data_IF_047624881206
#
_entry.id   IF_047624881206
#
_cell.length_a   1.000
_cell.length_b   1.000
_cell.length_c   1.000
_cell.angle_alpha   90.00
_cell.angle_beta   90.00
_cell.angle_gamma   90.00
#
_symmetry.space_group_name_H-M   'P 1'
#
loop_
_entity.id
_entity.type
_entity.pdbx_description
1 polymer ?
#
# COMPACT_ATOMS: atom_id res chain seq x y z
N UNK A 1 -14.66 5.17 15.70
CA UNK A 1 -15.15 4.65 14.50
C UNK A 1 -14.83 3.22 14.08
N UNK A 2 -15.41 2.13 14.23
CA UNK A 2 -14.73 0.46 13.91
C UNK A 2 -13.99 0.25 13.16
N UNK A 3 -12.60 -0.11 13.26
CA UNK A 3 -11.89 -0.10 12.23
C UNK A 3 -12.24 -1.50 11.50
N UNK A 4 -11.95 -1.16 10.17
CA UNK A 4 -12.19 -2.74 9.65
C UNK A 4 -10.64 -3.52 9.03
N UNK A 5 -10.52 -4.81 9.38
CA UNK A 5 -9.91 -5.46 8.90
C UNK A 5 -10.70 -6.75 7.86
N UNK A 6 -9.29 -6.76 6.73
CA UNK A 6 -9.37 -8.68 6.08
C UNK A 6 -8.52 -8.67 6.14
N UNK A 7 -8.55 -10.49 5.89
CA UNK A 7 -7.28 -10.85 5.79
C UNK A 7 -7.51 -12.52 5.09
N UNK A 8 -6.18 -12.31 3.99
CA UNK A 8 -6.64 -13.59 2.93
C UNK A 8 -5.05 -14.39 3.02
N UNK A 9 -5.00 -15.91 2.71
CA UNK A 9 -3.83 -16.45 2.18
C UNK A 9 -3.71 -16.19 0.36
N UNK A 10 -2.39 -16.06 0.61
CA UNK A 10 -1.86 -16.24 -1.27
C UNK A 10 -1.10 -16.77 -1.71
N UNK A 11 -1.10 -17.97 -2.10
CA UNK A 11 -0.27 -19.16 -2.33
C UNK A 11 0.78 -18.81 -3.61
N UNK A 12 1.74 -18.19 -2.54
CA UNK A 12 2.66 -16.87 -3.44
C UNK A 12 4.05 -16.35 -2.07
N UNK A 13 4.71 -16.49 -2.67
CA UNK A 13 6.33 -16.27 -1.53
C UNK A 13 5.76 -14.58 -1.26
N UNK A 14 6.42 -14.23 0.05
CA UNK A 14 5.92 -13.04 0.18
C UNK A 14 6.39 -11.57 -0.63
N UNK A 15 7.65 -11.71 -1.52
CA UNK A 15 7.75 -10.61 -2.26
C UNK A 15 7.12 -10.14 -3.44
N UNK A 16 6.68 -11.63 -4.11
CA UNK A 16 6.14 -11.62 -5.01
C UNK A 16 4.51 -11.07 -5.14
N UNK A 17 4.29 -11.42 -3.69
CA UNK A 17 2.94 -10.84 -3.22
C UNK A 17 3.23 -9.15 -3.11
N UNK A 18 4.08 -8.82 -2.64
CA UNK A 18 4.43 -7.43 -1.80
C UNK A 18 4.38 -6.71 -3.27
N UNK A 19 5.59 -6.95 -4.23
CA UNK A 19 5.40 -6.02 -5.12
C UNK A 19 4.03 -6.12 -6.39
N UNK A 20 3.35 -7.24 -5.91
CA UNK A 20 2.46 -7.45 -6.73
C UNK A 20 1.53 -6.23 -6.40
N UNK A 21 1.07 -6.26 -5.05
CA UNK A 21 -0.53 -5.62 -4.43
C UNK A 21 0.42 -4.25 -4.42
N UNK A 22 2.18 -3.54 -4.43
CA UNK A 22 2.50 -2.53 -3.99
C UNK A 22 3.12 -1.90 -5.28
N UNK A 23 3.10 -2.70 -6.37
CA UNK A 23 4.40 -2.40 -7.34
C UNK A 23 5.92 -1.75 -7.05
N UNK A 24 6.02 -1.76 -5.67
CA UNK A 24 7.50 -0.99 -4.79
C UNK A 24 8.32 -2.62 -4.57
N UNK A 25 9.08 -2.36 -5.33
CA UNK A 25 10.75 -3.64 -5.72
C UNK A 25 11.40 -3.30 -4.71
N UNK A 26 12.71 -4.41 -4.28
CA UNK A 26 13.65 -3.97 -3.73
C UNK A 26 14.73 -3.39 -4.27
N UNK A 27 15.45 -2.17 -3.56
CA UNK A 27 16.23 -1.13 -4.49
C UNK A 27 15.79 -0.43 -4.66
N UNK A 28 14.48 0.51 -4.22
CA UNK A 28 14.00 1.70 -4.56
C UNK A 28 12.77 2.05 -5.46
N UNK A 29 12.74 3.20 -5.59
CA UNK A 29 11.59 3.18 -6.31
C UNK A 29 12.10 2.90 -8.05
N UNK A 30 12.07 1.67 -8.47
CA UNK A 30 12.70 1.49 -9.57
C UNK A 30 12.04 1.41 -10.66
N UNK A 31 10.16 1.70 -10.20
CA UNK A 31 9.38 1.86 -11.41
C UNK A 31 8.29 2.61 -10.78
N UNK A 32 8.46 3.95 -10.55
CA UNK A 32 7.75 4.77 -10.35
C UNK A 32 6.43 5.31 -11.71
N UNK A 33 6.68 4.46 -12.73
CA UNK A 33 5.81 4.35 -13.62
C UNK A 33 4.51 2.93 -13.09
N UNK A 34 5.02 1.83 -12.52
CA UNK A 34 4.16 0.95 -12.05
C UNK A 34 3.43 1.19 -10.56
N UNK A 35 4.49 2.40 -9.67
CA UNK A 35 3.54 2.80 -8.89
C UNK A 35 2.55 3.68 -9.30
N UNK A 36 3.19 4.77 -10.56
CA UNK A 36 1.62 5.63 -10.86
C UNK A 36 0.45 4.42 -11.40
N UNK A 37 0.77 3.35 -11.98
CA UNK A 37 0.02 2.88 -12.78
C UNK A 37 -0.75 2.37 -11.47
N UNK A 38 -0.48 2.00 -10.25
CA UNK A 38 -1.16 0.98 -9.17
C UNK A 38 -1.88 1.97 -8.52
N UNK A 39 -1.29 3.12 -7.76
CA UNK A 39 -1.72 4.52 -6.80
C UNK A 39 -2.18 5.67 -7.50
N UNK A 40 -2.47 6.12 -8.43
CA UNK A 40 -2.02 7.49 -9.31
C UNK A 40 -1.46 8.22 -10.44
N UNK A 41 -1.55 9.26 -9.98
CA UNK A 41 -0.42 10.48 -10.82
C UNK A 41 0.26 10.69 -9.59
N UNK A 42 1.70 10.51 -9.72
CA UNK A 42 3.01 11.18 -8.94
C UNK A 42 2.84 12.61 -8.70
N UNK A 43 2.58 12.40 -7.84
CA UNK A 43 2.67 14.67 -7.24
C UNK A 43 4.04 14.87 -6.47
N UNK A 44 4.37 14.20 -5.53
CA UNK A 44 5.90 14.35 -4.54
C UNK A 44 6.28 12.97 -4.53
N UNK A 45 7.56 13.14 -4.61
CA UNK A 45 8.10 12.21 -3.57
C UNK A 45 9.30 12.99 -2.66
N UNK A 46 8.92 12.71 -1.36
CA UNK A 46 10.05 13.06 -0.31
C UNK A 46 11.07 12.09 0.42
N UNK A 47 11.98 11.48 0.15
CA UNK A 47 12.40 10.17 0.09
C UNK A 47 12.06 9.08 0.38
N UNK A 48 11.61 8.53 1.03
CA UNK A 48 11.08 7.09 1.34
C UNK A 48 9.34 6.99 1.02
N UNK A 49 8.74 8.81 1.31
CA UNK A 49 7.26 9.39 1.55
C UNK A 49 6.62 9.33 -0.33
N UNK A 50 5.65 9.21 -0.62
CA UNK A 50 5.29 9.14 -2.08
C UNK A 50 3.73 9.63 -1.80
N UNK A 51 3.55 10.96 -2.64
CA UNK A 51 2.49 11.37 -2.38
C UNK A 51 1.78 11.23 -3.88
N UNK A 52 0.31 10.09 -4.00
CA UNK A 52 -0.13 10.33 -5.38
C UNK A 52 -2.04 10.43 -5.21
N UNK A 53 -2.31 11.27 -6.40
CA UNK A 53 -2.99 11.79 -6.55
C UNK A 53 -4.25 10.43 -6.61
N UNK A 54 -5.45 10.53 -6.12
CA UNK A 54 -6.25 9.89 -6.89
C UNK A 54 -6.85 9.37 -8.05
N UNK A 55 -7.51 8.68 -8.51
CA UNK A 55 -7.60 8.53 -10.26
C UNK A 55 -9.23 9.28 -10.68
N UNK A 56 -9.81 9.77 -9.20
CA UNK A 56 -11.10 10.37 -9.75
C UNK A 56 -11.15 11.50 -8.35
N UNK A 57 -11.77 13.00 -9.25
CA UNK A 57 -12.03 13.66 -8.42
C UNK A 57 -12.90 12.96 -6.78
N UNK A 58 -13.57 12.17 -6.48
CA UNK A 58 -13.85 11.30 -5.46
C UNK A 58 -13.04 10.72 -4.42
N UNK A 59 -11.88 10.05 -4.86
CA UNK A 59 -10.17 9.36 -4.71
C UNK A 59 -9.50 10.48 -3.77
N UNK A 60 -9.40 10.09 -2.74
CA UNK A 60 -8.14 11.03 -1.67
C UNK A 60 -7.26 10.82 -2.16
N UNK A 61 -6.35 12.13 -2.86
CA UNK A 61 -4.77 12.12 -2.33
C UNK A 61 -4.32 10.92 -1.16
N UNK A 62 -3.44 10.12 -1.37
CA UNK A 62 -2.58 9.36 -0.84
C UNK A 62 -1.03 9.47 -0.59
N UNK A 63 -0.72 9.14 0.65
CA UNK A 63 0.68 9.68 1.16
C UNK A 63 1.19 8.00 1.69
N UNK A 64 1.88 7.50 0.86
CA UNK A 64 2.32 6.16 0.76
C UNK A 64 3.57 6.31 1.11
N UNK A 65 4.11 5.18 2.38
CA UNK A 65 4.73 4.77 3.32
C UNK A 65 5.11 3.26 2.26
N UNK A 66 6.28 2.43 2.38
CA UNK A 66 6.75 1.10 1.86
C UNK A 66 7.67 0.74 2.62
N UNK A 67 7.49 -0.36 4.11
CA UNK A 67 8.67 -0.70 4.31
C UNK A 67 8.74 -2.64 3.69
N UNK A 68 9.77 -2.83 3.04
CA UNK A 68 9.13 -3.44 2.25
C UNK A 68 10.66 -5.04 2.99
N UNK A 69 9.73 -5.81 2.54
CA UNK A 69 8.88 -6.70 1.70
C UNK A 69 7.34 -7.03 2.88
N UNK A 70 7.26 -5.89 4.45
CA UNK A 70 6.19 -6.55 4.68
C UNK A 70 5.34 -5.17 5.32
N UNK A 71 5.32 -4.51 4.74
CA UNK A 71 4.37 -3.35 4.88
C UNK A 71 4.46 -2.17 4.02
N UNK A 72 2.87 -1.60 3.66
CA UNK A 72 2.29 -0.41 2.84
C UNK A 72 1.89 0.72 3.87
N UNK A 73 1.91 1.55 4.21
CA UNK A 73 0.66 2.26 4.43
C UNK A 73 0.43 3.42 3.64
N UNK A 74 -0.84 3.55 3.24
CA UNK A 74 -1.49 4.56 2.83
C UNK A 74 -2.47 5.54 3.29
N UNK A 75 -2.16 7.29 3.76
CA UNK A 75 -2.59 8.16 4.63
C UNK A 75 -3.56 9.12 4.08
N UNK A 76 -4.55 8.93 4.02
CA UNK A 76 -5.86 9.88 3.37
C UNK A 76 -5.10 11.45 3.18
N UNK A 77 -4.55 11.75 2.88
CA UNK A 77 -3.38 13.30 2.82
C UNK A 77 -4.66 14.29 2.48
N UNK A 78 -5.07 15.20 3.17
CA UNK A 78 -5.79 16.26 3.72
C UNK A 78 -7.36 15.85 3.04
N UNK A 79 -7.75 14.37 3.72
CA UNK A 79 -9.06 13.56 3.59
C UNK A 79 -9.62 13.09 4.51
N UNK A 80 -10.93 12.91 5.19
CA UNK A 80 -11.87 12.18 5.72
C UNK A 80 -11.24 11.04 5.38
N UNK A 81 -11.33 10.52 4.61
CA UNK A 81 -11.11 8.99 4.18
C UNK A 81 -9.82 8.12 5.26
N UNK A 82 -10.62 6.80 5.55
CA UNK A 82 -9.94 6.07 6.15
C UNK A 82 -8.05 5.81 5.45
N UNK A 83 -7.06 6.04 6.79
CA UNK A 83 -5.90 5.36 6.35
C UNK A 83 -6.17 3.90 5.66
N UNK A 84 -5.39 3.17 4.99
CA UNK A 84 -5.20 2.05 4.72
C UNK A 84 -3.87 1.27 4.89
N UNK A 85 -3.80 0.13 5.91
CA UNK A 85 -2.64 -0.49 6.02
C UNK A 85 -2.53 -1.64 5.52
N UNK A 86 -1.01 -2.38 4.44
CA UNK A 86 -1.60 -3.45 3.96
C UNK A 86 -0.22 -3.96 4.62
N UNK A 87 0.08 -5.18 5.85
CA UNK A 87 0.48 -6.07 6.47
C UNK A 87 1.43 -7.59 5.74
N UNK A 88 1.48 -8.06 5.28
CA UNK A 88 1.94 -9.04 4.46
C UNK A 88 3.24 -10.04 5.49
N UNK A 89 2.64 -11.52 5.79
CA UNK A 89 3.44 -12.03 6.51
C UNK A 89 3.85 -13.61 5.95
N UNK A 90 4.70 -13.89 5.95
CA UNK A 90 5.23 -15.53 5.34
C UNK A 90 4.92 -16.47 6.22
N UNK A 91 4.13 -17.59 5.56
CA UNK A 91 2.95 -18.49 6.09
C UNK A 91 4.19 -19.71 5.86
N UNK A 92 3.76 -21.31 6.45
CA UNK A 92 4.91 -22.25 6.36
C UNK A 92 5.14 -22.98 5.24
N UNK A 93 3.55 -22.46 3.85
CA UNK A 93 3.72 -23.38 2.70
C UNK A 93 4.34 -22.16 1.85
N UNK A 94 5.09 -21.58 2.16
CA UNK A 94 5.42 -20.60 0.69
C UNK A 94 4.50 -19.61 0.36
N UNK A 95 3.62 -19.18 1.04
CA UNK A 95 2.15 -18.41 1.12
C UNK A 95 2.44 -17.10 1.67
N UNK A 96 2.02 -16.31 1.68
CA UNK A 96 1.76 -15.21 2.24
C UNK A 96 -0.09 -14.91 2.75
N UNK A 97 0.00 -14.20 4.07
CA UNK A 97 -0.75 -13.82 4.48
C UNK A 97 -0.94 -12.29 4.50
N UNK A 98 -1.74 -12.03 3.51
CA UNK A 98 -1.79 -10.66 3.53
C UNK A 98 -3.08 -9.96 4.38
N UNK A 99 -3.19 -9.11 5.84
CA UNK A 99 -4.14 -8.43 6.50
C UNK A 99 -3.86 -7.44 5.90
N UNK A 100 -5.27 -6.73 5.70
CA UNK A 100 -5.84 -5.03 4.98
C UNK A 100 -6.60 -4.28 6.25
N UNK A 101 -6.34 -3.28 6.16
CA UNK A 101 -6.62 -2.94 7.86
C UNK A 101 -7.09 -1.37 6.92
N UNK A 102 -8.39 -0.95 7.71
CA UNK A 102 -9.16 0.55 7.30
C UNK A 102 -9.08 1.38 8.80
N UNK A 103 -7.99 2.24 9.06
CA UNK A 103 -8.50 2.92 10.39
C UNK A 103 -9.08 4.38 10.13
N UNK A 104 -10.11 4.33 10.64
CA UNK A 104 -11.13 5.78 10.04
C UNK A 104 -10.33 6.63 11.01
N UNK A 105 -10.53 7.80 10.50
CA UNK A 105 -9.89 9.39 10.75
C UNK A 105 -11.04 9.39 11.99
N UNK A 106 -10.32 10.10 13.03
CA UNK A 106 -11.11 10.92 13.95
C UNK A 106 -11.83 12.26 13.97
#
# INVERSE_FOLDING_TARGET
>A
MPTYRFQTSIPAPLEQVYEHITGFTDGGPANLKALAEKHGELLEQDEEVYIFKGASEDDPTWRCTYDHPRQRVMRAHESKWADRIDIFEAADDDSTLWTVEWEPKA
#
